data_IF_974198686630
#
_entry.id   IF_974198686630
#
_cell.length_a   1.000
_cell.length_b   1.000
_cell.length_c   1.000
_cell.angle_alpha   90.00
_cell.angle_beta   90.00
_cell.angle_gamma   90.00
#
_symmetry.space_group_name_H-M   'P 1'
#
loop_
_entity.id
_entity.type
_entity.pdbx_description
1 polymer ?
#
# COMPACT_ATOMS: atom_id res chain seq x y z
N UNK A 1 -38.90 -19.48 58.44
CA UNK A 1 -38.93 -18.66 59.67
C UNK A 1 -39.12 -17.21 59.30
N UNK A 2 -39.57 -16.89 59.55
CA UNK A 2 -40.28 -15.48 59.42
C UNK A 2 -39.73 -14.26 59.93
N UNK A 3 -39.17 -13.54 59.41
CA UNK A 3 -38.59 -12.17 60.09
C UNK A 3 -39.08 -11.96 61.26
N UNK A 4 -39.70 -12.12 62.04
CA UNK A 4 -40.19 -11.29 62.99
C UNK A 4 -40.20 -11.79 64.77
N UNK A 5 -40.15 -11.28 65.70
CA UNK A 5 -39.81 -11.38 67.03
C UNK A 5 -40.73 -11.13 67.97
N UNK A 6 -41.16 -12.23 68.43
CA UNK A 6 -42.30 -12.17 69.30
C UNK A 6 -41.50 -11.49 70.84
N UNK A 7 -41.93 -9.94 71.40
CA UNK A 7 -41.68 -10.05 72.82
C UNK A 7 -42.71 -10.03 74.22
N UNK A 8 -42.52 -10.89 74.56
CA UNK A 8 -43.21 -11.18 76.04
C UNK A 8 -43.27 -11.08 77.53
N UNK A 9 -43.64 -9.72 78.23
CA UNK A 9 -42.85 -9.83 79.77
C UNK A 9 -43.45 -8.19 79.75
N UNK A 10 -42.92 -7.75 81.17
CA UNK A 10 -43.03 -6.30 81.56
C UNK A 10 -43.19 -5.25 80.88
N UNK A 11 -44.49 -4.74 80.86
CA UNK A 11 -44.32 -3.61 79.98
C UNK A 11 -43.48 -2.88 79.49
N UNK A 12 -42.39 -2.09 81.14
CA UNK A 12 -41.08 -1.55 80.87
C UNK A 12 -40.23 -2.13 80.69
N UNK A 13 -39.83 -3.63 80.67
CA UNK A 13 -38.95 -4.03 79.91
C UNK A 13 -39.12 -3.95 78.24
N UNK A 14 -40.44 -4.64 77.81
CA UNK A 14 -40.78 -4.26 76.20
C UNK A 14 -40.35 -3.18 75.89
N UNK A 15 -40.63 -2.23 76.37
CA UNK A 15 -40.97 -1.04 76.06
C UNK A 15 -38.97 -0.77 75.79
N UNK A 16 -38.45 -1.10 76.50
CA UNK A 16 -36.34 -0.95 76.28
C UNK A 16 -36.10 -1.81 75.11
N UNK A 17 -36.68 -3.11 75.40
CA UNK A 17 -36.64 -3.80 74.29
C UNK A 17 -36.52 -3.64 72.64
N UNK A 18 -37.95 -2.88 72.69
CA UNK A 18 -38.53 -1.89 71.80
C UNK A 18 -37.38 -0.56 71.04
N UNK A 19 -37.36 0.02 71.92
CA UNK A 19 -36.41 0.71 71.73
C UNK A 19 -34.91 0.11 71.25
N UNK A 20 -34.78 -0.54 71.88
CA UNK A 20 -33.57 -1.20 71.21
C UNK A 20 -33.38 -1.39 69.78
N UNK A 21 -34.58 -2.35 69.73
CA UNK A 21 -34.36 -3.21 67.91
C UNK A 21 -34.74 -1.99 67.47
N UNK A 22 -35.31 -0.70 67.55
CA UNK A 22 -35.44 0.06 66.74
C UNK A 22 -34.22 0.96 66.46
N UNK A 23 -33.99 1.16 67.10
CA UNK A 23 -32.23 2.31 67.17
C UNK A 23 -31.24 0.91 66.44
N UNK A 24 -31.25 -0.27 66.51
CA UNK A 24 -30.68 -1.03 66.16
C UNK A 24 -30.83 -1.10 64.39
N UNK A 25 -32.14 -1.51 64.31
CA UNK A 25 -32.95 -1.36 62.55
C UNK A 25 -32.93 -0.21 62.08
N UNK A 26 -32.60 0.89 62.45
CA UNK A 26 -32.23 1.92 61.48
C UNK A 26 -30.22 2.12 61.81
N UNK A 27 -29.76 1.63 61.85
CA UNK A 27 -28.02 1.70 62.09
C UNK A 27 -27.93 0.33 61.12
N UNK A 28 -29.10 0.00 60.74
CA UNK A 28 -29.01 -1.43 59.52
C UNK A 28 -29.54 -0.76 58.12
N UNK A 29 -30.03 0.02 58.16
CA UNK A 29 -31.31 0.71 57.14
C UNK A 29 -30.59 0.89 55.67
N UNK A 30 -30.67 -0.34 54.85
CA UNK A 30 -30.10 -0.53 53.71
C UNK A 30 -31.16 -0.18 52.50
N UNK A 31 -30.33 1.09 52.01
CA UNK A 31 -31.47 1.53 50.41
C UNK A 31 -30.77 1.49 49.40
N UNK A 32 -31.06 1.59 48.29
CA UNK A 32 -30.71 1.02 46.85
C UNK A 32 -31.26 2.85 46.41
N UNK A 33 -30.06 3.24 45.80
CA UNK A 33 -30.09 4.64 44.63
C UNK A 33 -29.59 4.31 43.87
N UNK A 34 -30.48 4.72 42.62
CA UNK A 34 -30.03 5.05 40.82
C UNK A 34 -29.26 6.11 40.87
N UNK A 35 -28.39 5.74 40.04
CA UNK A 35 -27.74 7.13 39.71
C UNK A 35 -27.56 6.95 38.21
N UNK A 36 -28.11 8.02 37.45
CA UNK A 36 -27.36 8.00 36.06
C UNK A 36 -26.29 8.79 36.00
N UNK A 37 -25.73 8.16 34.33
CA UNK A 37 -24.46 8.86 34.17
C UNK A 37 -24.67 9.37 32.68
N UNK A 38 -24.06 10.41 32.51
CA UNK A 38 -24.68 11.31 31.45
C UNK A 38 -23.05 10.83 30.67
N UNK A 39 -22.18 10.86 30.81
CA UNK A 39 -20.54 11.24 30.14
C UNK A 39 -19.84 9.52 30.17
N UNK A 40 -19.43 8.78 31.16
CA UNK A 40 -18.93 7.68 31.55
C UNK A 40 -19.83 6.50 31.40
N UNK A 41 -18.86 5.49 31.26
CA UNK A 41 -19.78 3.74 31.32
C UNK A 41 -19.95 3.66 32.75
N UNK A 42 -21.22 3.09 33.13
CA UNK A 42 -21.54 2.46 33.91
C UNK A 42 -20.57 1.40 34.30
N UNK A 43 -20.37 0.42 33.87
CA UNK A 43 -19.29 -0.92 33.90
C UNK A 43 -18.22 0.13 34.01
N UNK A 44 -17.80 0.81 33.60
CA UNK A 44 -16.14 1.31 33.93
C UNK A 44 -16.16 2.03 35.74
N UNK A 45 -16.92 2.42 35.33
CA UNK A 45 -17.33 3.46 36.69
C UNK A 45 -17.43 2.09 38.25
N UNK A 46 -18.11 1.09 38.10
CA UNK A 46 -18.67 0.06 38.85
C UNK A 46 -17.57 -0.69 39.07
N UNK A 47 -16.38 -0.73 38.40
CA UNK A 47 -15.28 -1.68 38.51
C UNK A 47 -14.16 -0.96 39.13
N UNK A 48 -14.46 0.76 38.78
CA UNK A 48 -13.33 1.43 39.60
C UNK A 48 -14.10 1.51 40.92
N UNK A 49 -15.33 1.84 41.26
CA UNK A 49 -15.69 2.08 42.39
C UNK A 49 -15.53 0.39 43.08
N UNK A 50 -16.01 -0.42 42.92
CA UNK A 50 -15.48 -1.92 43.30
C UNK A 50 -14.17 -1.77 43.65
N UNK A 51 -13.28 -1.52 42.57
CA UNK A 51 -12.06 -1.68 43.76
C UNK A 51 -11.39 -0.93 44.58
N UNK A 52 -12.00 0.37 44.41
CA UNK A 52 -11.83 1.27 45.68
C UNK A 52 -12.71 0.57 47.19
N UNK A 53 -13.69 -0.03 46.73
CA UNK A 53 -14.50 -0.69 48.30
C UNK A 53 -13.56 -1.72 48.61
N UNK A 54 -13.09 -2.65 47.64
CA UNK A 54 -12.54 -4.19 48.20
C UNK A 54 -10.85 -3.27 48.66
N UNK A 55 -10.50 -2.70 48.56
CA UNK A 55 -9.30 -2.29 49.31
C UNK A 55 -9.83 -1.52 51.03
N UNK A 56 -10.99 -0.97 51.01
CA UNK A 56 -11.65 -0.06 52.14
C UNK A 56 -12.35 -1.03 53.35
N UNK A 57 -12.12 -2.21 52.86
CA UNK A 57 -13.18 -3.37 53.45
C UNK A 57 -12.83 -4.79 53.64
N UNK A 58 -11.77 -4.84 54.02
CA UNK A 58 -11.16 -6.41 54.13
C UNK A 58 -11.57 -6.82 55.90
N UNK A 59 -11.77 -5.88 56.90
CA UNK A 59 -12.67 -6.10 57.94
C UNK A 59 -13.90 -5.75 58.47
N UNK A 60 -14.79 -5.54 57.50
CA UNK A 60 -16.30 -5.23 57.64
C UNK A 60 -17.19 -6.56 56.97
N UNK A 61 -17.85 -7.25 58.39
CA UNK A 61 -18.94 -8.49 58.16
C UNK A 61 -19.68 -7.67 56.59
N UNK A 62 -19.37 -8.77 55.90
CA UNK A 62 -20.16 -9.03 54.70
C UNK A 62 -21.62 -8.27 54.63
N UNK A 63 -22.15 -8.03 55.62
CA UNK A 63 -23.28 -7.33 55.71
C UNK A 63 -23.67 -5.99 55.50
N UNK A 64 -22.00 -5.29 56.13
CA UNK A 64 -22.02 -3.85 55.95
C UNK A 64 -21.45 -3.07 54.70
N UNK A 65 -20.88 -4.53 53.49
CA UNK A 65 -20.22 -4.00 52.06
C UNK A 65 -21.40 -3.26 51.07
N UNK A 66 -20.96 -1.80 50.47
CA UNK A 66 -21.71 -1.87 50.13
C UNK A 66 -22.00 -2.33 48.79
N UNK A 67 -23.17 -2.69 48.10
CA UNK A 67 -23.19 -2.81 46.98
C UNK A 67 -23.07 -2.12 45.83
N UNK A 68 -21.96 -2.45 44.54
CA UNK A 68 -22.31 -1.68 43.46
C UNK A 68 -22.63 -2.23 42.47
N UNK A 69 -23.63 -1.93 41.49
CA UNK A 69 -23.75 -3.04 40.49
C UNK A 69 -24.39 -1.43 39.17
N UNK A 70 -23.50 -2.08 38.00
CA UNK A 70 -23.74 -1.01 36.85
C UNK A 70 -24.89 -1.50 35.85
N UNK A 71 -26.30 -0.74 35.81
CA UNK A 71 -27.27 -1.27 34.17
C UNK A 71 -26.53 -0.31 33.31
N UNK A 72 -26.28 -1.22 32.69
CA UNK A 72 -25.19 -1.30 31.17
C UNK A 72 -26.67 -0.52 30.28
N UNK A 73 -27.93 -0.78 30.48
CA UNK A 73 -29.15 -0.25 29.54
C UNK A 73 -29.53 1.07 29.92
N UNK A 74 -29.48 1.41 31.33
CA UNK A 74 -29.59 2.54 31.19
C UNK A 74 -28.75 3.59 31.86
N UNK A 75 -27.08 2.96 31.57
CA UNK A 75 -25.99 3.96 31.91
C UNK A 75 -26.18 4.34 33.32
N UNK A 76 -26.76 3.22 34.12
CA UNK A 76 -26.52 4.29 35.73
C UNK A 76 -25.93 2.65 36.41
N UNK A 77 -25.51 3.48 37.31
CA UNK A 77 -25.12 3.11 38.74
C UNK A 77 -25.61 2.51 40.01
N UNK A 78 -26.44 1.21 40.26
CA UNK A 78 -26.89 1.14 41.27
C UNK A 78 -26.04 1.17 42.44
N UNK A 79 -26.27 2.12 43.59
CA UNK A 79 -25.54 1.69 44.88
C UNK A 79 -26.50 1.38 46.37
N UNK A 80 -26.05 0.43 46.79
CA UNK A 80 -26.72 -0.39 48.03
C UNK A 80 -25.83 0.25 49.14
N UNK A 81 -26.61 0.70 50.08
CA UNK A 81 -25.62 1.13 51.20
C UNK A 81 -25.83 1.81 52.49
N UNK A 82 -25.26 2.07 53.28
CA UNK A 82 -26.08 3.66 54.41
C UNK A 82 -26.13 4.92 53.82
N UNK A 83 -27.40 5.48 54.42
CA UNK A 83 -26.79 7.26 53.60
C UNK A 83 -25.80 8.09 53.34
N UNK A 84 -24.44 7.68 54.64
CA UNK A 84 -23.43 8.37 54.47
C UNK A 84 -22.48 7.81 53.27
N UNK A 85 -22.35 6.35 53.11
CA UNK A 85 -21.68 5.71 52.56
C UNK A 85 -21.88 6.35 51.04
N UNK A 86 -23.61 6.34 50.42
CA UNK A 86 -24.41 6.88 49.18
C UNK A 86 -23.96 8.24 49.13
N UNK A 87 -23.77 8.73 50.03
CA UNK A 87 -23.66 10.72 49.68
C UNK A 87 -21.99 10.63 49.16
N UNK A 88 -21.33 9.50 49.81
CA UNK A 88 -19.46 10.00 49.37
C UNK A 88 -19.69 9.15 47.85
N UNK A 89 -20.31 7.89 47.69
CA UNK A 89 -20.28 7.61 46.61
C UNK A 89 -20.65 8.58 45.55
N UNK A 90 -22.10 9.40 45.70
CA UNK A 90 -22.33 10.28 44.49
C UNK A 90 -21.65 11.17 44.26
N UNK A 91 -20.36 11.90 45.48
CA UNK A 91 -19.56 12.50 45.06
C UNK A 91 -18.49 12.35 43.93
N UNK A 92 -18.20 11.33 44.54
CA UNK A 92 -17.07 10.27 43.89
C UNK A 92 -17.58 10.45 42.15
N UNK A 93 -18.88 9.56 41.75
CA UNK A 93 -19.51 9.30 40.94
C UNK A 93 -19.62 10.42 39.57
N UNK A 94 -20.28 11.73 40.60
CA UNK A 94 -19.99 13.37 39.75
C UNK A 94 -18.72 13.64 39.56
N UNK A 95 -17.75 13.15 40.02
CA UNK A 95 -16.33 14.00 40.12
C UNK A 95 -15.45 12.53 38.66
N UNK A 96 -16.22 11.29 38.70
CA UNK A 96 -15.77 10.56 37.46
C UNK A 96 -16.54 10.52 36.31
N UNK A 97 -18.15 10.69 36.70
CA UNK A 97 -18.73 11.28 35.30
C UNK A 97 -18.39 12.91 34.78
N UNK A 98 -17.57 13.36 34.98
CA UNK A 98 -16.97 14.38 34.09
C UNK A 98 -16.88 14.77 32.66
N UNK A 99 -17.18 15.32 32.03
CA UNK A 99 -16.83 15.52 30.36
C UNK A 99 -15.37 14.87 30.15
N UNK A 100 -14.89 13.88 29.38
CA UNK A 100 -13.74 13.76 28.89
C UNK A 100 -13.61 14.58 27.79
N UNK A 101 -12.39 15.83 28.49
CA UNK A 101 -11.74 16.95 27.75
C UNK A 101 -11.19 16.71 26.07
N UNK A 102 -11.89 16.32 24.93
CA UNK A 102 -11.78 15.97 23.60
C UNK A 102 -10.76 15.40 23.45
N UNK A 103 -9.66 14.83 23.97
CA UNK A 103 -8.59 13.82 23.72
C UNK A 103 -9.43 12.07 24.03
N UNK A 104 -9.98 11.81 23.53
CA UNK A 104 -10.87 10.48 22.85
C UNK A 104 -8.87 9.81 22.89
N UNK A 105 -8.85 8.62 22.85
CA UNK A 105 -7.77 7.85 22.90
C UNK A 105 -7.27 7.91 21.27
N UNK A 106 -8.32 8.32 20.67
CA UNK A 106 -8.24 8.67 18.90
C UNK A 106 -8.13 9.89 18.61
N UNK A 107 -6.86 10.26 17.64
CA UNK A 107 -6.76 11.90 17.15
C UNK A 107 -6.42 11.22 15.52
N UNK A 108 -7.11 12.59 14.96
CA UNK A 108 -6.79 12.35 13.40
C UNK A 108 -5.89 13.54 12.81
N UNK A 109 -5.19 12.89 12.17
CA UNK A 109 -3.72 13.66 11.52
C UNK A 109 -4.12 14.10 9.97
N UNK A 110 -4.01 15.23 9.91
CA UNK A 110 -4.11 15.23 8.15
C UNK A 110 -3.15 15.53 7.87
N UNK A 111 -2.31 14.77 6.58
CA UNK A 111 -1.06 14.97 6.31
C UNK A 111 -0.66 15.87 5.17
N UNK A 112 0.16 16.68 5.13
CA UNK A 112 0.49 17.83 4.62
C UNK A 112 1.39 17.35 2.86
N UNK A 113 2.59 16.31 3.33
CA UNK A 113 3.40 16.28 2.12
C UNK A 113 3.41 14.56 1.49
N UNK A 114 3.14 14.09 2.84
CA UNK A 114 3.78 12.34 3.26
C UNK A 114 2.12 11.97 2.99
N UNK A 115 2.17 10.70 2.22
CA UNK A 115 1.10 9.77 2.25
C UNK A 115 0.25 8.97 2.88
N UNK A 116 -0.80 9.05 3.54
CA UNK A 116 -1.25 8.14 4.65
C UNK A 116 -1.05 6.83 4.58
N UNK A 117 -1.27 6.04 3.53
CA UNK A 117 -0.71 5.13 3.00
C UNK A 117 0.65 4.78 3.30
N UNK A 118 1.72 5.11 3.21
CA UNK A 118 3.30 4.67 3.19
C UNK A 118 3.11 4.73 4.54
N UNK A 119 2.84 5.95 4.97
CA UNK A 119 3.01 6.09 6.79
C UNK A 119 3.03 4.83 7.77
N UNK A 120 1.22 4.56 7.29
CA UNK A 120 0.68 3.11 8.35
C UNK A 120 1.66 2.10 8.57
N UNK A 121 2.24 1.80 7.31
CA UNK A 121 3.53 0.57 7.93
C UNK A 121 4.66 0.98 8.59
N UNK A 122 5.17 2.07 8.52
CA UNK A 122 6.30 2.62 8.99
C UNK A 122 5.76 2.78 10.41
N UNK A 123 4.78 3.71 10.72
CA UNK A 123 4.31 4.11 12.17
C UNK A 123 3.64 2.63 12.97
N UNK A 124 2.88 1.51 12.68
CA UNK A 124 2.68 0.25 12.78
C UNK A 124 4.45 -0.31 13.40
N UNK A 125 5.20 -0.52 13.20
CA UNK A 125 6.47 -0.98 13.15
C UNK A 125 7.27 -0.17 14.06
N UNK A 126 7.28 1.07 14.04
CA UNK A 126 7.88 2.13 15.60
C UNK A 126 6.46 1.77 16.91
N UNK A 127 5.07 1.62 16.23
CA UNK A 127 4.67 1.25 17.58
C UNK A 127 4.41 0.07 18.29
N UNK A 128 4.71 -1.02 17.30
CA UNK A 128 5.05 -2.11 17.56
C UNK A 128 6.62 -2.20 19.24
N UNK A 129 7.49 -1.58 18.25
CA UNK A 129 8.42 -1.13 19.23
C UNK A 129 8.16 -0.53 20.81
N UNK A 130 7.26 0.34 20.62
CA UNK A 130 7.55 0.97 21.53
C UNK A 130 6.26 0.61 22.56
N UNK A 131 5.24 -0.17 22.25
CA UNK A 131 4.95 -0.91 23.10
C UNK A 131 5.73 -2.42 23.75
N UNK A 132 6.93 -2.62 22.89
CA UNK A 132 7.40 -3.90 23.58
C UNK A 132 8.31 -3.67 24.53
N UNK A 133 9.13 -2.34 24.18
CA UNK A 133 10.09 -1.56 24.95
C UNK A 133 9.08 -1.10 26.55
N UNK A 134 7.99 -0.82 26.25
CA UNK A 134 7.33 -0.49 27.83
C UNK A 134 6.87 -1.58 28.74
N UNK A 135 5.81 -2.45 27.64
CA UNK A 135 6.24 -4.04 28.62
C UNK A 135 7.14 -4.47 29.37
N UNK A 136 8.61 -4.25 28.80
CA UNK A 136 9.78 -4.72 29.64
C UNK A 136 9.92 -3.76 31.02
N UNK A 137 9.57 -2.51 30.77
CA UNK A 137 9.94 -1.38 31.51
C UNK A 137 8.96 -1.97 33.18
N UNK A 138 7.71 -2.11 32.89
CA UNK A 138 6.95 -2.44 33.61
C UNK A 138 6.06 -4.05 34.55
N UNK A 139 6.91 -4.85 33.90
CA UNK A 139 7.09 -6.15 34.23
C UNK A 139 5.99 -6.68 34.75
N UNK A 140 4.32 -5.96 33.69
CA UNK A 140 3.16 -6.85 33.64
C UNK A 140 3.09 -7.19 32.75
N UNK A 141 3.53 -8.68 32.65
CA UNK A 141 2.95 -9.77 31.38
C UNK A 141 1.52 -9.91 32.11
N UNK A 142 0.56 -9.24 30.60
CA UNK A 142 -0.71 -8.97 31.03
C UNK A 142 -1.55 -8.71 29.64
N UNK A 143 -1.82 -9.35 28.94
CA UNK A 143 -2.81 -9.39 27.44
C UNK A 143 -2.41 -8.39 26.62
N UNK A 144 -1.46 -8.62 25.67
CA UNK A 144 -1.96 -8.87 23.94
C UNK A 144 -2.90 -8.56 23.58
N UNK A 145 -3.53 -7.08 23.56
CA UNK A 145 -4.21 -6.10 23.22
C UNK A 145 -3.40 -5.02 22.38
N UNK A 146 -3.79 -5.11 20.67
CA UNK A 146 -2.71 -3.92 20.14
C UNK A 146 -3.23 -2.74 20.97
N UNK A 147 -2.82 -2.31 21.49
CA UNK A 147 -3.06 -1.15 22.50
C UNK A 147 -3.20 0.67 21.74
N UNK A 148 -2.35 -0.23 20.62
CA UNK A 148 -2.29 1.21 19.25
C UNK A 148 -2.94 0.69 18.03
N UNK A 149 -3.79 1.22 17.53
CA UNK A 149 -4.30 1.00 15.75
C UNK A 149 -4.13 2.43 15.21
N UNK A 150 -3.40 1.87 14.43
CA UNK A 150 -3.07 3.19 13.21
C UNK A 150 -3.88 3.02 11.95
N UNK A 151 -4.60 3.37 11.82
CA UNK A 151 -5.65 3.42 9.99
C UNK A 151 -5.20 4.53 9.46
N UNK A 152 -5.31 4.82 7.60
CA UNK A 152 -4.90 5.45 6.94
C UNK A 152 -6.48 5.95 6.22
N UNK A 153 -6.94 6.85 6.21
CA UNK A 153 -8.16 7.02 5.43
C UNK A 153 -7.49 7.78 4.17
N UNK A 154 -8.10 7.27 2.93
CA UNK A 154 -6.97 7.35 1.48
C UNK A 154 -7.86 8.49 0.95
N UNK A 155 -9.08 8.88 1.01
CA UNK A 155 -9.69 9.98 0.58
C UNK A 155 -9.28 11.55 1.20
N UNK A 156 -9.14 11.10 2.55
CA UNK A 156 -8.79 12.22 3.12
C UNK A 156 -7.30 12.79 3.47
N UNK A 157 -6.72 11.72 2.78
CA UNK A 157 -5.14 11.34 3.35
C UNK A 157 -4.74 11.92 4.67
N UNK A 158 -5.38 10.95 5.65
CA UNK A 158 -5.26 11.33 7.24
C UNK A 158 -5.23 9.76 7.77
N UNK A 159 -4.43 10.00 8.83
CA UNK A 159 -4.42 9.07 9.47
C UNK A 159 -4.54 9.20 10.91
N UNK A 160 -5.70 7.83 11.14
CA UNK A 160 -6.47 8.25 12.50
C UNK A 160 -5.51 6.88 13.43
N UNK A 161 -4.94 7.54 14.47
CA UNK A 161 -4.14 6.78 15.85
C UNK A 161 -5.00 6.89 16.46
N UNK A 162 -4.99 5.60 17.21
CA UNK A 162 -6.06 5.32 18.41
C UNK A 162 -4.42 4.64 19.33
N UNK A 163 -4.26 5.43 20.59
CA UNK A 163 -3.42 4.79 21.34
C UNK A 163 -3.33 5.84 22.37
N UNK A 164 -2.99 5.17 23.64
CA UNK A 164 -2.80 5.63 25.09
C UNK A 164 -1.90 6.76 24.95
N UNK A 165 -2.29 8.26 26.32
CA UNK A 165 -1.51 9.79 25.75
C UNK A 165 0.12 9.77 25.43
N UNK A 166 0.57 8.60 26.13
CA UNK A 166 2.27 8.57 26.32
C UNK A 166 2.53 8.31 25.29
N UNK A 167 2.27 7.17 24.50
CA UNK A 167 2.53 7.25 22.85
C UNK A 167 1.81 8.05 22.08
N UNK A 168 0.76 8.33 21.94
CA UNK A 168 -0.19 9.37 21.03
C UNK A 168 1.21 10.65 21.07
N UNK A 169 1.33 11.26 22.07
CA UNK A 169 2.70 12.45 21.88
C UNK A 169 3.82 11.97 21.43
N UNK A 170 4.71 10.74 21.12
CA UNK A 170 5.76 10.26 20.81
C UNK A 170 5.27 10.19 18.76
N UNK A 171 4.54 9.61 18.86
CA UNK A 171 3.55 9.29 17.72
C UNK A 171 3.43 10.65 16.61
N UNK A 172 3.39 11.36 17.57
CA UNK A 172 3.42 12.68 16.59
C UNK A 172 4.21 14.01 16.80
N UNK A 173 5.05 13.73 17.33
CA UNK A 173 6.59 14.34 17.13
C UNK A 173 7.21 13.58 15.37
N UNK A 174 6.83 11.92 15.68
CA UNK A 174 7.21 11.33 14.66
C UNK A 174 7.04 11.66 13.11
N UNK A 175 5.39 11.63 13.57
CA UNK A 175 4.79 12.17 12.35
C UNK A 175 4.87 13.36 12.01
N UNK A 176 5.60 14.34 12.46
CA UNK A 176 5.55 15.72 11.74
C UNK A 176 7.23 15.53 11.48
N UNK A 177 7.96 14.76 11.87
CA UNK A 177 9.48 14.81 11.26
C UNK A 177 9.09 13.70 10.31
N UNK A 178 8.55 13.07 9.58
CA UNK A 178 8.03 12.49 9.02
C UNK A 178 7.65 13.16 7.72
N UNK A 179 6.34 13.75 7.87
CA UNK A 179 5.50 14.97 7.09
C UNK A 179 6.36 16.14 6.45
N UNK A 180 7.23 16.06 5.63
CA UNK A 180 8.15 16.76 5.14
C UNK A 180 8.17 17.16 3.70
N UNK A 181 8.31 18.36 3.18
CA UNK A 181 8.11 18.15 2.04
C UNK A 181 9.30 18.09 1.46
N UNK A 182 9.29 17.26 0.13
CA UNK A 182 10.54 16.29 -0.61
C UNK A 182 11.08 17.16 -1.16
N UNK A 183 12.11 17.35 -1.59
CA UNK A 183 13.33 17.97 -2.89
C UNK A 183 13.03 17.15 -3.88
N UNK A 184 12.73 18.17 -5.17
CA UNK A 184 12.54 17.64 -6.17
C UNK A 184 14.02 17.53 -7.01
N UNK A 185 14.12 16.50 -8.14
CA UNK A 185 15.51 15.89 -8.72
C UNK A 185 15.38 16.29 -10.02
N UNK A 186 15.92 16.93 -10.87
CA UNK A 186 15.70 17.46 -12.37
C UNK A 186 16.64 17.03 -13.35
N UNK A 187 16.81 15.97 -13.79
CA UNK A 187 17.81 14.97 -14.16
C UNK A 187 17.55 15.23 -15.97
N UNK A 188 18.78 15.50 -16.73
CA UNK A 188 19.33 16.06 -18.11
C UNK A 188 20.25 15.20 -18.06
N UNK A 189 19.96 13.86 -19.54
CA UNK A 189 20.70 13.57 -20.38
C UNK A 189 20.91 14.10 -21.48
N UNK A 190 22.20 14.26 -21.86
CA UNK A 190 22.55 14.66 -23.41
C UNK A 190 22.98 12.93 -23.94
N UNK A 191 22.18 12.56 -25.08
CA UNK A 191 23.09 11.55 -25.67
C UNK A 191 23.38 11.75 -27.20
N UNK A 192 24.30 11.58 -27.34
CA UNK A 192 25.01 12.03 -29.05
C UNK A 192 25.75 10.99 -29.43
N UNK A 193 25.07 10.80 -30.40
CA UNK A 193 26.02 9.48 -31.71
C UNK A 193 26.32 10.16 -32.68
N UNK A 194 27.40 9.68 -33.18
CA UNK A 194 28.13 9.64 -34.78
C UNK A 194 28.79 8.89 -35.10
N UNK A 195 28.10 8.54 -36.53
CA UNK A 195 28.30 7.29 -37.46
C UNK A 195 28.54 7.65 -38.38
N UNK A 196 29.58 7.40 -38.95
CA UNK A 196 30.11 7.80 -40.29
C UNK A 196 30.43 6.50 -41.03
N UNK A 197 30.47 6.33 -42.34
CA UNK A 197 30.87 4.75 -42.97
C UNK A 197 31.47 5.34 -44.29
N UNK A 198 32.28 4.67 -44.93
CA UNK A 198 32.84 5.04 -46.49
C UNK A 198 33.04 3.47 -47.13
N UNK A 199 32.73 3.43 -48.20
CA UNK A 199 33.43 1.98 -48.98
C UNK A 199 34.10 2.10 -50.61
N UNK A 200 34.88 1.43 -50.85
CA UNK A 200 35.42 1.63 -52.04
C UNK A 200 35.72 0.16 -52.96
N UNK A 201 34.99 0.30 -53.98
CA UNK A 201 35.01 -1.31 -54.58
C UNK A 201 35.93 -1.21 -55.83
N UNK A 202 36.80 -2.17 -55.63
CA UNK A 202 37.50 -2.14 -57.14
C UNK A 202 38.03 -3.89 -57.17
N UNK A 203 37.95 -4.22 -58.77
CA UNK A 203 37.89 -5.85 -59.26
C UNK A 203 38.51 -5.22 -60.88
N UNK A 204 39.59 -6.51 -60.92
CA UNK A 204 40.04 -7.04 -62.04
C UNK A 204 39.56 -8.19 -62.88
N UNK A 205 39.64 -7.94 -64.18
CA UNK A 205 39.01 -9.18 -64.82
C UNK A 205 39.73 -9.56 -66.22
N UNK A 206 39.62 -10.73 -66.37
CA UNK A 206 40.85 -11.47 -68.08
C UNK A 206 39.96 -11.97 -68.55
N UNK A 207 40.50 -12.13 -69.86
CA UNK A 207 39.64 -12.94 -70.96
C UNK A 207 40.79 -13.19 -72.05
N UNK A 208 40.79 -14.37 -71.99
CA UNK A 208 41.66 -15.21 -73.43
C UNK A 208 40.65 -16.67 -74.20
N UNK A 209 40.85 -16.38 -75.34
CA UNK A 209 39.92 -17.65 -75.95
C UNK A 209 40.69 -18.71 -75.88
N UNK A 210 42.18 -18.95 -75.64
CA UNK A 210 43.01 -20.10 -75.14
C UNK A 210 42.53 -20.47 -74.18
N UNK A 211 43.00 -19.98 -73.25
CA UNK A 211 42.78 -19.82 -71.73
C UNK A 211 41.85 -19.69 -71.03
N UNK A 212 40.91 -19.36 -71.46
CA UNK A 212 39.09 -18.94 -70.89
C UNK A 212 39.20 -17.76 -70.08
N UNK A 213 38.14 -17.40 -69.14
CA UNK A 213 37.98 -16.54 -68.49
C UNK A 213 38.56 -16.32 -66.92
N UNK A 214 39.13 -15.55 -66.42
CA UNK A 214 39.94 -15.28 -65.22
C UNK A 214 38.72 -13.85 -64.14
N UNK A 215 37.96 -14.21 -63.48
CA UNK A 215 37.36 -13.72 -62.56
C UNK A 215 37.29 -13.42 -61.53
N UNK A 216 37.65 -11.94 -60.63
CA UNK A 216 37.83 -11.61 -59.34
C UNK A 216 36.37 -11.02 -58.91
N UNK A 217 35.75 -11.59 -58.34
CA UNK A 217 34.07 -11.15 -58.27
C UNK A 217 34.27 -11.12 -56.27
N UNK A 218 34.76 -9.42 -56.05
CA UNK A 218 34.60 -8.92 -54.68
C UNK A 218 33.92 -7.60 -54.81
N UNK A 219 32.54 -7.53 -55.20
CA UNK A 219 31.56 -6.22 -55.40
C UNK A 219 30.87 -6.94 -56.38
N UNK A 220 30.22 -5.13 -56.88
CA UNK A 220 29.03 -4.40 -58.01
C UNK A 220 29.35 -5.03 -59.44
N UNK A 221 30.93 -6.06 -59.73
CA UNK A 221 31.36 -5.59 -60.96
C UNK A 221 30.67 -6.35 -62.09
N UNK A 222 30.61 -6.19 -63.45
CA UNK A 222 29.68 -6.92 -64.30
C UNK A 222 30.39 -8.35 -64.54
N UNK A 223 30.64 -9.40 -64.48
CA UNK A 223 31.57 -10.31 -64.81
C UNK A 223 31.43 -10.13 -66.38
N UNK A 224 32.86 -10.48 -66.97
CA UNK A 224 33.25 -10.18 -68.36
C UNK A 224 32.36 -11.48 -69.01
N UNK A 225 32.31 -12.40 -68.55
CA UNK A 225 31.90 -13.44 -69.13
C UNK A 225 30.03 -13.46 -69.84
N UNK A 226 29.52 -12.86 -68.69
CA UNK A 226 28.14 -12.47 -68.95
C UNK A 226 27.81 -11.27 -70.20
N UNK A 227 28.74 -10.58 -69.67
CA UNK A 227 28.81 -9.08 -70.81
C UNK A 227 29.30 -9.63 -72.12
N UNK A 228 30.25 -10.66 -72.57
CA UNK A 228 30.42 -11.28 -73.70
C UNK A 228 29.35 -12.24 -73.99
N UNK A 229 28.88 -12.93 -73.66
CA UNK A 229 27.48 -13.50 -74.21
C UNK A 229 26.70 -12.23 -74.80
N UNK A 230 26.16 -11.26 -73.88
CA UNK A 230 24.98 -9.83 -73.84
C UNK A 230 25.60 -9.70 -75.31
N UNK A 231 26.71 -8.89 -75.61
CA UNK A 231 27.06 -8.60 -76.52
C UNK A 231 27.54 -9.55 -77.59
N UNK A 232 27.54 -10.80 -77.40
CA UNK A 232 27.25 -11.88 -78.83
C UNK A 232 25.93 -11.82 -79.21
N UNK A 233 24.38 -11.77 -78.37
CA UNK A 233 23.11 -12.03 -78.66
C UNK A 233 23.03 -10.41 -79.13
N UNK A 234 23.58 -9.35 -78.71
CA UNK A 234 23.25 -7.91 -79.48
C UNK A 234 23.74 -7.71 -80.58
N UNK A 235 24.68 -8.63 -81.43
CA UNK A 235 24.97 -8.99 -82.77
C UNK A 235 23.70 -8.94 -83.85
N UNK A 236 23.65 -7.87 -84.97
CA UNK A 236 22.74 -8.19 -85.82
C UNK A 236 22.85 -9.41 -86.66
N UNK A 237 22.10 -10.58 -87.17
CA UNK A 237 22.24 -11.33 -87.88
C UNK A 237 22.04 -11.21 -89.41
N UNK A 238 23.21 -11.25 -89.97
CA UNK A 238 22.44 -10.81 -91.73
C UNK A 238 21.38 -12.11 -92.49
N UNK A 239 20.32 -11.62 -92.77
CA UNK A 239 19.14 -12.12 -93.84
C UNK A 239 20.08 -12.78 -94.77
N UNK A 240 19.62 -13.76 -95.58
CA UNK A 240 20.00 -14.41 -96.20
C UNK A 240 18.54 -14.52 -97.55
N UNK A 241 19.05 -15.03 -99.02
CA UNK A 241 18.76 -14.57 -99.95
C UNK A 241 18.80 -16.34 -100.87
N UNK A 242 17.64 -17.06 -100.37
CA UNK A 242 17.72 -18.48 -101.24
C UNK A 242 16.89 -18.11 -102.32
N UNK A 243 17.28 -18.79 -103.59
CA UNK A 243 16.60 -18.84 -104.78
C UNK A 243 16.43 -20.24 -104.64
N UNK A 244 15.47 -20.60 -104.56
CA UNK A 244 15.16 -22.10 -105.32
C UNK A 244 14.68 -22.85 -106.57
N UNK A 245 15.12 -24.16 -107.08
CA UNK A 245 15.42 -24.51 -108.27
C UNK A 245 13.90 -24.37 -109.16
N UNK A 246 12.94 -23.60 -108.86
CA UNK A 246 11.68 -23.86 -109.22
C UNK A 246 11.79 -22.51 -109.59
N UNK A 247 12.79 -21.88 -109.63
CA UNK A 247 12.61 -19.61 -109.53
C UNK A 247 12.06 -19.19 -108.29
N UNK A 248 11.44 -19.82 -106.99
CA UNK A 248 10.61 -18.73 -106.02
C UNK A 248 12.01 -18.45 -105.40
N UNK A 249 11.76 -17.21 -104.79
CA UNK A 249 12.70 -16.61 -104.26
C UNK A 249 12.14 -16.06 -102.99
N UNK A 250 13.33 -16.79 -101.51
CA UNK A 250 12.70 -16.60 -100.23
C UNK A 250 13.84 -15.71 -99.13
N UNK A 251 13.33 -14.77 -99.23
CA UNK A 251 13.96 -13.46 -98.66
C UNK A 251 13.46 -13.55 -97.25
N UNK A 252 14.84 -13.93 -96.52
CA UNK A 252 14.85 -13.88 -94.59
C UNK A 252 15.59 -12.59 -94.33
N UNK A 253 14.73 -11.98 -93.83
CA UNK A 253 15.29 -10.43 -93.50
C UNK A 253 16.67 -10.35 -92.89
N UNK A 254 17.47 -9.27 -92.87
CA UNK A 254 18.02 -9.14 -91.42
C UNK A 254 17.30 -9.28 -90.12
N UNK A 255 17.67 -9.83 -89.13
CA UNK A 255 17.29 -9.75 -87.53
C UNK A 255 17.73 -8.78 -86.90
N UNK A 256 17.87 -7.92 -86.20
CA UNK A 256 18.33 -7.44 -85.06
C UNK A 256 18.82 -8.11 -84.06
N UNK A 257 19.71 -7.87 -83.61
CA UNK A 257 20.29 -8.34 -82.09
C UNK A 257 19.80 -8.62 -81.23
N UNK A 258 19.33 -8.85 -79.70
CA UNK A 258 18.98 -8.71 -78.68
C UNK A 258 19.26 -7.50 -77.47
N UNK A 259 18.80 -6.69 -77.22
CA UNK A 259 19.86 -5.44 -76.47
C UNK A 259 19.14 -5.95 -75.02
N UNK A 260 18.03 -6.58 -74.49
CA UNK A 260 17.77 -6.58 -73.62
C UNK A 260 18.37 -7.09 -72.38
N UNK A 261 19.74 -8.33 -72.58
CA UNK A 261 20.55 -8.72 -71.88
C UNK A 261 21.44 -7.72 -71.86
N UNK A 262 21.71 -7.26 -72.35
CA UNK A 262 23.18 -6.32 -72.57
C UNK A 262 22.61 -4.84 -71.48
N UNK A 263 21.52 -4.43 -72.20
CA UNK A 263 21.18 -3.43 -70.88
C UNK A 263 20.61 -3.85 -69.78
N UNK A 264 20.11 -4.82 -69.52
CA UNK A 264 19.74 -4.93 -68.23
C UNK A 264 21.16 -5.22 -67.21
N UNK A 265 22.38 -5.62 -67.66
CA UNK A 265 23.84 -5.55 -67.27
C UNK A 265 24.07 -4.53 -66.81
N UNK A 266 23.70 -3.20 -68.13
CA UNK A 266 24.89 -2.23 -67.66
C UNK A 266 23.81 -1.29 -67.11
N UNK A 267 22.64 -1.35 -66.55
CA UNK A 267 21.53 -0.83 -65.75
C UNK A 267 22.10 -0.86 -64.33
N UNK A 268 22.35 -2.18 -63.90
CA UNK A 268 23.10 -2.29 -62.41
C UNK A 268 24.55 -1.97 -62.06
N UNK A 269 25.03 -1.77 -63.28
CA UNK A 269 26.69 -0.87 -62.84
C UNK A 269 26.63 0.58 -62.41
N UNK A 270 27.31 0.66 -61.62
CA UNK A 270 27.23 2.10 -60.63
C UNK A 270 29.25 2.39 -61.02
N UNK A 271 29.52 2.95 -61.96
CA UNK A 271 31.19 3.11 -61.93
C UNK A 271 31.69 3.26 -63.36
N UNK A 272 32.80 3.38 -63.43
CA UNK A 272 33.66 3.20 -65.35
C UNK A 272 34.11 1.41 -65.28
N UNK A 273 33.99 1.32 -66.25
CA UNK A 273 34.65 0.35 -66.78
C UNK A 273 35.66 0.17 -67.67
N UNK A 274 36.94 0.09 -68.01
CA UNK A 274 37.54 0.21 -69.27
C UNK A 274 38.29 -1.11 -69.69
N UNK A 275 38.64 -1.34 -70.61
CA UNK A 275 39.21 -2.86 -71.05
C UNK A 275 40.04 -2.43 -72.22
N UNK A 276 41.30 -3.22 -71.83
CA UNK A 276 42.30 -3.28 -73.67
C UNK A 276 41.81 -4.73 -74.07
N UNK A 277 41.59 -5.14 -75.38
CA UNK A 277 41.30 -6.22 -76.13
C UNK A 277 42.53 -6.50 -76.52
#
# INVERSE_FOLDING_TARGET
PSNVIMLTGRASVVERLTEVIQRVDHAGNRTEEVIPLDNASASEIARVLESLTKNSGENQPATLKSQIVADERTNSVIVSGDPATRDKMRRLIRRLDSEMERSGNSQVFYLKYSKAEDLVDVLKQVSGTLTAAKEEAEGTVGSGREVVSIAASKHSNALIVTAPQDIMQSLQSVIEQLDIRRAQVHVEALIVEVAEGSNINFGVQWASKDAGLMQFANGTQIPIGTLGAAISQAKPQKGSTVISENGATTINPDTNGDLSTLAQLLSGFSGTAVGVV
#
